data_IF_499492043146
#
_entry.id   IF_499492043146
#
_cell.length_a   1.000
_cell.length_b   1.000
_cell.length_c   1.000
_cell.angle_alpha   90.00
_cell.angle_beta   90.00
_cell.angle_gamma   90.00
#
_symmetry.space_group_name_H-M   'P 1'
#
loop_
_entity.id
_entity.type
_entity.pdbx_description
1 polymer ?
#
# COMPACT_ATOMS: atom_id res chain seq x y z
N UNK A 1 4.17 -3.18 -5.42
CA UNK A 1 5.14 -3.71 -5.77
C UNK A 1 5.58 -4.90 -5.17
N UNK A 2 5.53 -5.87 -5.40
CA UNK A 2 6.41 -6.75 -4.19
C UNK A 2 7.58 -6.24 -4.00
N UNK A 3 7.95 -6.61 -2.48
CA UNK A 3 9.15 -5.95 -2.20
C UNK A 3 9.03 -4.86 -1.20
N UNK A 4 7.62 -4.09 -1.42
CA UNK A 4 7.06 -2.82 -0.53
C UNK A 4 6.26 -2.88 -0.02
N UNK A 5 5.93 -2.68 1.47
CA UNK A 5 5.07 -2.28 2.59
C UNK A 5 3.92 -2.38 1.45
N UNK A 6 3.64 -1.22 0.27
CA UNK A 6 2.15 -1.13 0.32
C UNK A 6 1.82 -2.44 -0.62
N UNK A 7 2.33 -3.29 -1.52
CA UNK A 7 1.97 -4.26 -1.57
C UNK A 7 1.20 -5.70 -0.61
N UNK A 8 2.03 -5.63 0.46
CA UNK A 8 1.93 -6.56 1.17
C UNK A 8 0.29 -6.09 2.02
N UNK A 9 0.17 -4.78 1.99
CA UNK A 9 -1.30 -4.13 2.78
C UNK A 9 -2.33 -4.19 1.80
N UNK A 10 -2.38 -4.01 1.02
CA UNK A 10 -2.64 -4.11 -0.27
C UNK A 10 -3.44 -5.65 -0.46
N UNK A 11 -2.54 -6.55 -0.57
CA UNK A 11 -3.06 -8.27 -0.91
C UNK A 11 -3.18 -8.48 0.22
N UNK A 12 -3.09 -8.42 1.79
CA UNK A 12 -3.80 -8.51 2.68
C UNK A 12 -5.23 -8.34 2.89
N UNK A 13 -5.11 -7.04 2.19
CA UNK A 13 -6.87 -6.41 2.27
C UNK A 13 -7.37 -6.83 1.26
N UNK A 14 -6.67 -7.03 -0.16
CA UNK A 14 -7.72 -8.04 -1.18
C UNK A 14 -7.80 -9.48 -0.47
N UNK A 15 -7.15 -10.59 -0.45
CA UNK A 15 -7.44 -11.55 0.37
C UNK A 15 -8.17 -11.82 1.16
N UNK A 16 -8.39 -10.69 2.58
CA UNK A 16 -9.35 -10.89 3.70
C UNK A 16 -10.46 -10.59 2.74
N UNK A 17 -10.91 -9.21 2.03
CA UNK A 17 -11.99 -9.22 1.35
C UNK A 17 -12.75 -10.09 0.40
N UNK A 18 -11.71 -11.08 -0.32
CA UNK A 18 -12.34 -12.16 -1.19
C UNK A 18 -13.42 -12.94 -1.03
N UNK A 19 -13.07 -13.21 0.82
CA UNK A 19 -13.87 -14.58 1.33
C UNK A 19 -15.78 -13.93 1.32
N UNK A 20 -15.47 -12.78 1.57
CA UNK A 20 -17.09 -12.26 2.11
C UNK A 20 -17.32 -11.62 0.73
N UNK A 21 -16.62 -10.86 -0.10
CA UNK A 21 -17.14 -9.97 -1.52
C UNK A 21 -16.31 -10.10 -2.62
N UNK A 22 -16.13 -11.41 -3.39
CA UNK A 22 -14.91 -11.66 -4.45
C UNK A 22 -15.82 -10.93 -5.69
N UNK A 23 -16.97 -10.71 -5.89
CA UNK A 23 -16.68 -9.48 -7.13
C UNK A 23 -16.15 -8.21 -6.77
N UNK A 24 -16.59 -7.13 -5.91
CA UNK A 24 -16.05 -6.21 -5.48
C UNK A 24 -14.54 -6.33 -4.92
N UNK A 25 -13.95 -7.07 -4.98
CA UNK A 25 -12.73 -7.51 -4.43
C UNK A 25 -11.55 -7.61 -6.27
N UNK A 26 -12.58 -8.27 -6.92
CA UNK A 26 -12.12 -8.36 -8.30
C UNK A 26 -12.49 -7.24 -9.29
N UNK A 27 -13.28 -6.42 -8.74
CA UNK A 27 -13.26 -5.16 -8.91
C UNK A 27 -11.68 -4.10 -8.75
N UNK A 28 -11.78 -4.35 -7.51
CA UNK A 28 -10.97 -3.70 -6.39
C UNK A 28 -9.68 -4.06 -7.12
N UNK A 29 -9.47 -4.68 -7.24
CA UNK A 29 -7.84 -5.45 -8.23
C UNK A 29 -7.77 -4.76 -9.36
N UNK A 30 -8.42 -4.41 -10.09
CA UNK A 30 -8.52 -3.57 -11.15
C UNK A 30 -7.37 -2.30 -10.68
N UNK A 31 -7.51 -1.85 -9.49
CA UNK A 31 -6.88 -0.64 -9.01
C UNK A 31 -5.40 -0.87 -9.24
N UNK A 32 -5.17 -2.43 -8.92
CA UNK A 32 -3.43 -2.25 -9.36
C UNK A 32 -2.87 -1.75 -10.70
N UNK A 33 -3.81 -2.50 -11.51
CA UNK A 33 -3.35 -2.10 -13.21
C UNK A 33 -3.41 -0.56 -13.22
N UNK A 34 -4.65 0.10 -12.89
CA UNK A 34 -4.37 1.73 -12.84
C UNK A 34 -3.30 2.21 -11.98
N UNK A 35 -2.84 1.82 -10.75
CA UNK A 35 -1.77 2.49 -9.97
C UNK A 35 -0.62 2.03 -10.82
N UNK A 36 -0.26 0.86 -11.73
CA UNK A 36 1.15 0.79 -12.53
C UNK A 36 0.68 1.93 -13.69
N UNK A 37 -0.01 2.16 -14.18
CA UNK A 37 -0.19 2.90 -15.46
C UNK A 37 0.23 3.98 -15.27
N UNK A 38 -0.89 5.00 -13.91
CA UNK A 38 -0.12 6.45 -13.77
C UNK A 38 1.11 6.28 -12.74
N UNK A 39 1.58 5.34 -12.50
CA UNK A 39 2.82 5.37 -11.77
C UNK A 39 3.74 5.64 -13.13
N UNK A 40 3.75 4.32 -14.27
CA UNK A 40 4.20 4.49 -15.06
C UNK A 40 4.22 5.74 -16.17
N UNK A 41 2.93 6.43 -16.31
CA UNK A 41 2.81 7.97 -16.64
C UNK A 41 3.20 8.57 -16.05
N UNK A 42 3.30 8.86 -14.89
CA UNK A 42 3.88 10.04 -13.82
C UNK A 42 5.91 9.90 -14.42
N UNK A 43 5.98 8.66 -13.97
CA UNK A 43 7.72 8.19 -14.09
C UNK A 43 8.08 8.82 -15.61
N UNK A 44 7.81 8.41 -16.37
CA UNK A 44 7.93 8.89 -17.96
C UNK A 44 7.67 10.46 -18.25
N UNK A 45 6.66 11.15 -17.72
CA UNK A 45 6.21 12.19 -17.88
C UNK A 45 7.48 12.88 -17.21
N UNK A 46 8.08 12.97 -15.86
CA UNK A 46 8.76 13.36 -15.31
C UNK A 46 10.84 12.97 -15.76
N UNK A 47 10.73 11.62 -16.18
CA UNK A 47 12.24 11.13 -16.31
C UNK A 47 12.78 11.20 -17.60
N UNK A 48 11.64 10.74 -18.67
CA UNK A 48 12.05 9.99 -19.71
C UNK A 48 11.55 11.20 -21.01
N UNK A 49 11.66 10.79 -21.99
CA UNK A 49 11.51 11.73 -23.35
C UNK A 49 12.59 12.64 -23.77
N UNK A 50 12.44 13.33 -24.47
CA UNK A 50 13.49 14.70 -25.28
C UNK A 50 13.31 15.85 -24.30
N UNK A 51 15.09 16.28 -23.79
CA UNK A 51 15.24 17.12 -23.20
C UNK A 51 14.18 18.01 -22.89
N UNK A 52 14.24 19.19 -21.96
CA UNK A 52 13.29 20.36 -22.16
C UNK A 52 14.57 21.49 -21.34
N UNK A 53 15.74 21.70 -21.67
CA UNK A 53 16.84 22.66 -21.16
C UNK A 53 17.93 21.28 -21.56
N UNK A 54 18.99 22.22 -21.79
CA UNK A 54 20.24 22.06 -21.87
C UNK A 54 21.30 22.16 -20.28
N UNK A 55 20.36 22.92 -19.66
CA UNK A 55 20.57 23.20 -17.93
C UNK A 55 20.86 22.09 -17.55
N UNK A 56 22.60 21.85 -16.66
CA UNK A 56 22.23 20.66 -15.48
C UNK A 56 21.69 21.26 -14.57
N UNK A 57 21.11 20.54 -13.79
CA UNK A 57 20.43 20.27 -12.64
C UNK A 57 21.61 20.54 -11.75
N UNK A 58 21.28 20.94 -10.42
CA UNK A 58 21.64 20.55 -8.99
C UNK A 58 21.31 19.34 -8.91
N UNK A 59 23.16 18.59 -8.24
CA UNK A 59 22.44 17.68 -7.50
C UNK A 59 21.82 17.18 -6.29
N UNK A 60 21.70 15.84 -5.69
CA UNK A 60 21.06 15.99 -4.33
C UNK A 60 22.09 16.04 -3.36
N UNK A 61 22.10 17.52 -2.24
CA UNK A 61 22.57 16.73 -1.48
C UNK A 61 22.03 16.02 -0.58
N UNK A 62 23.67 15.56 0.04
CA UNK A 62 23.58 14.64 0.97
C UNK A 62 22.59 14.47 2.07
N UNK A 63 22.26 15.52 2.75
CA UNK A 63 20.78 15.63 3.35
C UNK A 63 19.65 14.71 2.91
N UNK A 64 19.63 15.30 1.72
CA UNK A 64 18.21 14.56 0.48
C UNK A 64 18.36 13.54 0.39
N UNK A 65 19.66 12.81 0.01
CA UNK A 65 19.76 11.39 -0.16
C UNK A 65 19.71 10.81 1.01
N UNK A 66 20.32 10.97 2.19
CA UNK A 66 19.78 10.46 3.18
C UNK A 66 18.38 10.02 3.33
N UNK A 67 17.82 11.11 3.10
CA UNK A 67 15.99 11.30 3.61
C UNK A 67 15.46 10.13 2.63
N UNK A 68 15.59 10.18 1.60
CA UNK A 68 14.99 9.47 0.50
C UNK A 68 15.56 7.78 0.31
N UNK A 69 16.62 7.74 0.98
CA UNK A 69 17.18 6.45 1.08
C UNK A 69 16.48 5.64 2.40
N UNK A 70 16.92 6.81 3.18
CA UNK A 70 16.14 6.16 4.64
C UNK A 70 14.66 6.04 4.42
N UNK A 71 13.85 6.50 3.78
CA UNK A 71 12.20 6.33 3.47
C UNK A 71 12.40 4.94 2.74
N UNK A 72 13.12 4.85 1.83
CA UNK A 72 13.10 3.61 0.79
C UNK A 72 13.53 2.22 1.43
N UNK A 73 14.62 2.33 2.22
CA UNK A 73 15.03 1.05 3.53
C UNK A 73 13.59 1.09 3.83
N UNK A 74 13.03 1.73 4.64
CA UNK A 74 11.74 1.29 5.56
C UNK A 74 10.98 0.73 4.89
N UNK A 75 10.46 1.43 3.43
CA UNK A 75 9.86 0.94 2.95
C UNK A 75 9.85 -0.75 1.90
N UNK A 76 11.00 -0.98 1.79
CA UNK A 76 11.17 -2.08 1.53
C UNK A 76 11.69 -3.06 2.93
N UNK A 77 11.82 -2.75 4.13
CA UNK A 77 12.16 -3.42 5.18
C UNK A 77 10.60 -4.01 4.86
N UNK A 78 9.65 -3.38 5.75
CA UNK A 78 8.42 -3.01 5.80
C UNK A 78 7.68 -4.36 5.09
N UNK A 79 7.97 -4.47 3.22
CA UNK A 79 7.83 -4.94 2.49
C UNK A 79 8.38 -6.57 2.51
N UNK A 80 9.58 -6.78 3.10
CA UNK A 80 9.99 -8.01 3.31
C UNK A 80 9.49 -8.55 4.82
N UNK A 81 9.95 -7.68 5.66
CA UNK A 81 9.12 -8.08 6.80
C UNK A 81 8.25 -7.35 7.92
N UNK A 82 6.78 -7.86 7.63
CA UNK A 82 6.32 -7.26 7.60
C UNK A 82 5.44 -7.38 9.44
N UNK A 83 5.86 -8.75 9.80
CA UNK A 83 5.79 -9.08 11.32
C UNK A 83 5.50 -8.14 12.39
N UNK A 84 6.24 -7.07 12.65
CA UNK A 84 6.32 -6.49 13.67
C UNK A 84 5.38 -5.34 13.65
N UNK A 85 5.10 -5.19 12.13
CA UNK A 85 3.98 -3.93 12.11
C UNK A 85 2.22 -5.15 12.41
N UNK A 86 2.23 -6.27 12.01
CA UNK A 86 0.95 -7.13 11.90
C UNK A 86 0.84 -7.38 13.06
N UNK A 87 1.87 -7.50 14.27
CA UNK A 87 1.56 -8.33 15.56
C UNK A 87 1.75 -7.32 16.49
N UNK A 88 2.19 -5.89 15.99
CA UNK A 88 1.94 -4.64 17.08
C UNK A 88 0.70 -4.46 16.93
N UNK A 89 -0.23 -4.20 15.57
CA UNK A 89 -1.74 -4.23 15.30
C UNK A 89 -2.68 -5.36 15.50
N UNK A 90 -2.01 -6.34 15.95
CA UNK A 90 -3.29 -7.44 15.97
C UNK A 90 -3.93 -7.72 16.95
N UNK A 91 -3.45 -7.05 17.88
CA UNK A 91 -4.32 -7.20 19.55
C UNK A 91 -5.90 -5.86 18.99
N UNK A 92 -5.59 -5.00 18.67
CA UNK A 92 -6.72 -3.90 18.35
C UNK A 92 -6.98 -4.20 16.92
N UNK A 93 -6.47 -5.07 16.47
CA UNK A 93 -7.75 -5.45 15.38
C UNK A 93 -8.37 -6.64 15.88
N UNK A 94 -7.93 -7.29 16.10
CA UNK A 94 -8.91 -8.63 16.88
C UNK A 94 -10.00 -7.89 17.86
N UNK A 95 -9.55 -6.84 18.69
CA UNK A 95 -10.80 -6.16 19.67
C UNK A 95 -12.00 -5.29 18.65
N UNK A 96 -11.23 -4.98 17.63
CA UNK A 96 -12.45 -3.62 16.78
C UNK A 96 -13.21 -5.07 16.24
N UNK A 97 -12.40 -6.50 15.41
CA UNK A 97 -13.41 -7.27 14.97
C UNK A 97 -14.49 -7.82 15.72
N UNK A 98 -13.57 -8.08 16.82
CA UNK A 98 -14.78 -9.34 17.41
C UNK A 98 -16.25 -7.99 18.41
N UNK A 99 -15.88 -6.53 18.61
CA UNK A 99 -17.13 -5.72 19.02
C UNK A 99 -17.64 -5.96 17.27
N UNK A 100 -17.35 -5.39 16.35
CA UNK A 100 -18.09 -5.57 15.36
C UNK A 100 -18.56 -6.61 15.03
N UNK A 101 -18.47 -7.69 15.12
CA UNK A 101 -19.04 -8.96 15.01
C UNK A 101 -20.12 -9.16 16.19
N UNK A 102 -20.05 -8.77 17.44
CA UNK A 102 -21.01 -9.20 18.09
C UNK A 102 -22.04 -8.10 18.10
N UNK A 103 -21.82 -7.15 17.74
CA UNK A 103 -22.59 -5.89 17.03
C UNK A 103 -23.64 -6.35 16.40
N UNK A 104 -23.38 -6.92 15.14
CA UNK A 104 -23.72 -6.85 13.84
C UNK A 104 -25.32 -8.19 13.99
N UNK A 105 -24.55 -9.32 15.20
CA UNK A 105 -25.25 -10.17 15.98
C UNK A 105 -26.39 -9.48 16.24
N UNK A 106 -26.41 -8.70 17.39
CA UNK A 106 -27.16 -8.39 17.95
C UNK A 106 -28.31 -7.53 17.30
N UNK A 107 -27.63 -6.66 15.98
CA UNK A 107 -28.79 -6.17 14.87
C UNK A 107 -29.60 -7.06 14.43
N UNK A 108 -29.27 -8.55 13.54
CA UNK A 108 -29.40 -9.52 13.35
C UNK A 108 -30.89 -10.20 14.22
N UNK A 109 -30.48 -10.28 15.45
CA UNK A 109 -31.17 -10.87 16.35
C UNK A 109 -32.35 -9.85 17.24
N UNK A 110 -32.48 -8.59 17.01
CA UNK A 110 -33.43 -7.63 17.24
C UNK A 110 -34.60 -7.62 16.01
N UNK A 111 -34.19 -8.23 14.64
CA UNK A 111 -35.18 -7.78 13.60
C UNK A 111 -36.09 -9.02 13.57
#
# INVERSE_FOLDING_TARGET
MPGTGNFVGEFLILIGSFASFPWVTAIATTGLVFGSVYSLIMIHRAYFGPSKSDDVLAGMDARELIMVLGLAVLLVFIGVYPQPFLDTSAATMHGVQQWLGTAFTQLASAR
#
